data_IF_927405238578
#
_entry.id   IF_927405238578
#
_cell.length_a   1.000
_cell.length_b   1.000
_cell.length_c   1.000
_cell.angle_alpha   90.00
_cell.angle_beta   90.00
_cell.angle_gamma   90.00
#
_symmetry.space_group_name_H-M   'P 1'
#
loop_
_entity.id
_entity.type
_entity.pdbx_description
1 polymer ?
#
# COMPACT_ATOMS: atom_id res chain seq x y z
N UNK A 1 -0.35 47.89 -39.37
CA UNK A 1 0.60 47.14 -38.83
C UNK A 1 0.25 46.77 -36.82
N UNK A 2 -0.79 46.89 -36.61
CA UNK A 2 -1.63 46.11 -35.04
C UNK A 2 -1.63 44.94 -34.72
N UNK A 3 -1.91 43.73 -35.66
CA UNK A 3 -2.45 43.09 -35.57
C UNK A 3 -1.30 42.15 -35.35
N UNK A 4 0.00 42.31 -35.78
CA UNK A 4 1.40 41.28 -35.80
C UNK A 4 2.29 41.77 -34.03
N UNK A 5 1.27 42.88 -33.46
CA UNK A 5 1.92 43.24 -31.85
C UNK A 5 1.52 43.13 -31.37
N UNK A 6 0.25 42.47 -31.20
CA UNK A 6 -1.00 41.91 -30.64
C UNK A 6 -0.71 40.15 -30.17
N UNK A 7 -0.46 39.70 -31.38
CA UNK A 7 -0.07 38.64 -31.41
C UNK A 7 1.11 37.95 -31.16
N UNK A 8 2.50 38.89 -30.99
CA UNK A 8 3.80 38.88 -30.60
C UNK A 8 3.93 39.00 -28.98
N UNK A 9 2.65 40.05 -28.73
CA UNK A 9 2.51 39.78 -26.98
C UNK A 9 2.12 39.05 -26.46
N UNK A 10 0.79 38.17 -26.96
CA UNK A 10 0.32 37.26 -26.82
C UNK A 10 1.37 35.91 -26.45
N UNK A 11 2.21 35.86 -27.33
CA UNK A 11 2.90 34.84 -27.59
C UNK A 11 4.15 35.04 -26.54
N UNK A 12 4.36 36.02 -26.46
CA UNK A 12 5.78 36.36 -25.04
C UNK A 12 5.02 36.42 -24.22
N UNK A 13 3.65 36.59 -23.60
CA UNK A 13 2.77 36.39 -22.43
C UNK A 13 2.58 34.89 -22.14
N UNK A 14 2.55 33.73 -22.97
CA UNK A 14 2.13 32.65 -22.94
C UNK A 14 3.75 32.09 -22.56
N UNK A 15 5.05 32.69 -23.43
CA UNK A 15 6.15 32.12 -23.42
C UNK A 15 6.17 32.29 -21.76
N UNK A 16 6.08 33.18 -21.44
CA UNK A 16 6.41 33.74 -20.04
C UNK A 16 5.47 32.79 -19.03
N UNK A 17 4.53 32.67 -19.29
CA UNK A 17 3.48 31.86 -18.54
C UNK A 17 4.22 30.22 -18.37
N UNK A 18 4.42 29.84 -19.64
CA UNK A 18 5.08 28.86 -19.75
C UNK A 18 6.59 28.80 -19.14
N UNK A 19 7.30 29.24 -19.13
CA UNK A 19 9.13 30.03 -18.27
C UNK A 19 8.84 29.73 -16.88
N UNK A 20 7.94 30.58 -16.40
CA UNK A 20 7.52 30.70 -15.17
C UNK A 20 7.33 29.23 -14.12
N UNK A 21 6.72 28.44 -14.49
CA UNK A 21 6.17 27.39 -13.57
C UNK A 21 7.35 26.34 -13.07
N UNK A 22 8.99 26.22 -14.05
CA UNK A 22 9.70 25.53 -13.35
C UNK A 22 10.49 26.24 -12.49
N UNK A 23 10.58 28.27 -12.68
CA UNK A 23 11.59 29.05 -11.67
C UNK A 23 10.58 29.01 -10.14
N UNK A 24 9.84 28.72 -9.90
CA UNK A 24 8.65 28.98 -8.55
C UNK A 24 8.43 27.69 -8.13
N UNK A 25 9.04 26.62 -8.55
CA UNK A 25 8.97 25.41 -8.34
C UNK A 25 10.15 24.31 -7.20
N UNK A 26 11.06 25.09 -7.05
CA UNK A 26 12.40 25.16 -6.64
C UNK A 26 12.94 25.88 -5.79
N UNK A 27 12.18 26.34 -4.57
CA UNK A 27 12.69 26.18 -2.93
C UNK A 27 12.05 25.35 -1.99
N UNK A 28 12.08 24.15 -2.35
CA UNK A 28 11.97 23.64 -1.18
C UNK A 28 13.04 22.93 -1.15
N UNK A 29 13.98 22.96 -0.02
CA UNK A 29 15.42 22.38 0.15
C UNK A 29 14.85 21.12 0.49
N UNK A 30 14.78 20.42 -0.52
CA UNK A 30 14.22 18.78 -0.42
C UNK A 30 15.79 18.26 -0.13
N UNK A 31 15.83 17.99 1.19
CA UNK A 31 16.53 16.94 2.01
C UNK A 31 16.35 15.68 0.67
N UNK A 32 17.90 15.75 0.13
CA UNK A 32 18.04 14.74 -1.02
C UNK A 32 17.71 13.72 0.06
N UNK A 33 17.12 12.95 0.32
CA UNK A 33 16.58 11.57 0.37
C UNK A 33 16.98 11.37 -0.66
N UNK A 34 18.18 9.50 -0.43
CA UNK A 34 18.36 9.08 -1.97
C UNK A 34 17.08 8.35 -2.48
N UNK A 35 17.30 8.54 -3.84
CA UNK A 35 15.99 8.27 -4.67
C UNK A 35 15.37 6.25 -4.70
N UNK A 36 16.45 5.49 -3.53
CA UNK A 36 16.08 4.33 -3.03
C UNK A 36 15.51 4.33 -1.99
N UNK A 37 15.76 5.37 -1.30
CA UNK A 37 14.73 5.56 0.39
C UNK A 37 13.54 6.09 -0.47
N UNK A 38 13.05 7.08 -1.11
CA UNK A 38 12.14 7.78 -1.84
C UNK A 38 11.28 6.70 -2.32
N UNK A 39 11.95 5.48 -3.11
CA UNK A 39 11.16 4.37 -3.94
C UNK A 39 10.96 3.44 -2.79
N UNK A 40 11.30 3.11 -1.25
CA UNK A 40 11.29 2.24 -0.62
C UNK A 40 10.14 2.82 0.25
N UNK A 41 10.30 4.28 0.75
CA UNK A 41 8.52 4.57 1.21
C UNK A 41 7.18 4.40 0.34
N UNK A 42 7.46 4.69 -0.86
CA UNK A 42 6.43 4.72 -1.88
C UNK A 42 6.16 3.35 -2.04
N UNK A 43 6.84 2.58 -2.03
CA UNK A 43 6.38 1.16 -2.24
C UNK A 43 6.26 0.29 -1.21
N UNK A 44 6.75 0.31 -0.09
CA UNK A 44 5.76 -0.01 1.40
C UNK A 44 4.62 1.12 1.56
N UNK A 45 4.19 2.18 1.17
CA UNK A 45 2.94 3.11 1.32
C UNK A 45 1.73 2.28 0.63
N UNK A 46 2.40 1.83 -0.78
CA UNK A 46 1.50 1.14 -1.87
C UNK A 46 0.80 -0.16 -1.02
N UNK A 47 1.99 -0.60 -0.51
CA UNK A 47 1.25 -2.10 0.22
C UNK A 47 0.40 -1.75 1.13
N UNK A 48 0.78 -1.11 2.38
CA UNK A 48 0.09 -0.30 3.04
C UNK A 48 -1.84 0.37 2.99
N UNK A 49 -2.05 1.14 1.61
CA UNK A 49 -2.86 1.52 1.20
C UNK A 49 -3.75 0.59 0.79
N UNK A 50 -2.65 -0.25 -0.37
CA UNK A 50 -3.53 -1.85 -0.65
C UNK A 50 -3.88 -2.43 0.08
N UNK A 51 -3.36 -2.99 1.33
CA UNK A 51 -3.96 -3.96 2.37
C UNK A 51 -5.13 -2.89 2.97
N UNK A 52 -4.76 -1.85 3.24
CA UNK A 52 -6.42 -1.11 3.72
C UNK A 52 -8.11 -1.36 2.70
N UNK A 53 -7.45 -1.77 1.57
CA UNK A 53 -8.08 -1.46 0.51
C UNK A 53 -8.77 -2.87 0.79
N UNK A 54 -8.06 -3.94 0.45
CA UNK A 54 -8.12 -5.49 0.75
C UNK A 54 -8.89 -5.85 1.64
N UNK A 55 -8.55 -5.21 2.87
CA UNK A 55 -9.11 -5.24 4.02
C UNK A 55 -10.80 -5.17 4.05
N UNK A 56 -10.89 -3.82 3.38
CA UNK A 56 -12.43 -3.56 3.04
C UNK A 56 -13.11 -4.27 2.69
N UNK A 57 -12.75 -5.47 1.80
CA UNK A 57 -13.43 -6.51 1.20
C UNK A 57 -14.00 -7.22 2.09
N UNK A 58 -13.57 -7.78 2.64
CA UNK A 58 -13.89 -8.70 4.00
C UNK A 58 -14.94 -7.94 4.82
N UNK A 59 -14.86 -6.71 5.25
CA UNK A 59 -16.02 -6.05 5.66
C UNK A 59 -17.15 -6.22 4.12
N UNK A 60 -17.03 -6.01 3.13
CA UNK A 60 -18.24 -6.14 1.91
C UNK A 60 -18.66 -7.52 2.06
N UNK A 61 -17.92 -8.24 2.16
CA UNK A 61 -18.58 -9.65 2.41
C UNK A 61 -19.33 -9.68 3.12
N UNK A 62 -18.52 -9.09 4.44
CA UNK A 62 -19.41 -9.21 5.47
C UNK A 62 -21.08 -9.04 5.92
N UNK A 63 -20.81 -7.67 4.93
CA UNK A 63 -22.27 -6.67 4.54
C UNK A 63 -23.36 -7.88 3.89
N UNK A 64 -22.83 -8.16 2.84
CA UNK A 64 -23.45 -8.93 1.68
C UNK A 64 -24.31 -10.62 2.39
N UNK A 65 -22.99 -11.26 3.35
CA UNK A 65 -23.62 -12.37 3.59
C UNK A 65 -25.03 -11.89 4.99
N UNK A 66 -24.86 -10.83 5.45
CA UNK A 66 -25.70 -10.34 6.56
C UNK A 66 -26.88 -9.81 5.53
N UNK A 67 -26.96 -9.65 4.56
CA UNK A 67 -28.43 -9.09 3.52
C UNK A 67 -28.98 -10.54 3.16
N UNK A 68 -28.23 -11.42 3.09
CA UNK A 68 -28.42 -12.66 2.50
C UNK A 68 -29.14 -13.74 3.15
N UNK A 69 -28.92 -13.23 5.04
CA UNK A 69 -29.31 -14.25 5.77
C UNK A 69 -31.27 -13.73 6.17
N UNK A 70 -32.14 -14.50 7.34
CA UNK A 70 -32.89 -14.34 7.77
C UNK A 70 -32.68 -13.22 8.80
N UNK A 71 -32.95 -12.40 9.12
CA UNK A 71 -33.22 -11.43 10.50
C UNK A 71 -32.67 -11.73 11.59
N UNK A 72 -33.43 -12.65 12.13
CA UNK A 72 -33.16 -13.53 13.27
C UNK A 72 -31.65 -13.96 13.45
N UNK A 73 -31.50 -14.44 12.22
CA UNK A 73 -29.94 -15.17 12.30
C UNK A 73 -28.70 -13.99 11.88
N UNK A 74 -29.16 -12.80 11.44
CA UNK A 74 -27.89 -11.81 11.40
C UNK A 74 -26.79 -11.78 12.31
N UNK A 75 -27.14 -11.34 13.39
CA UNK A 75 -26.25 -11.26 14.14
C UNK A 75 -25.15 -12.34 14.48
N UNK A 76 -26.06 -13.55 14.64
CA UNK A 76 -24.99 -14.79 14.48
C UNK A 76 -23.94 -14.67 13.47
N UNK A 77 -24.39 -14.35 12.28
CA UNK A 77 -23.67 -14.47 10.52
C UNK A 77 -22.50 -13.33 10.68
N UNK A 78 -22.86 -12.27 11.31
CA UNK A 78 -21.81 -11.20 11.71
C UNK A 78 -20.60 -11.72 12.50
N UNK A 79 -21.15 -11.76 13.48
CA UNK A 79 -20.05 -12.71 15.01
C UNK A 79 -18.77 -13.63 13.78
N UNK A 80 -19.73 -14.21 12.95
CA UNK A 80 -18.95 -16.15 12.34
C UNK A 80 -17.76 -14.88 11.58
N UNK A 81 -18.71 -14.07 10.85
CA UNK A 81 -17.95 -13.10 9.96
C UNK A 81 -15.89 -12.34 10.20
N UNK A 82 -16.56 -11.96 11.51
CA UNK A 82 -15.10 -11.01 11.86
C UNK A 82 -14.81 -11.94 13.04
N UNK A 83 -15.51 -13.36 13.62
CA UNK A 83 -14.10 -14.41 14.12
C UNK A 83 -13.39 -15.01 13.38
N UNK A 84 -13.63 -15.26 12.17
CA UNK A 84 -13.13 -16.05 11.25
C UNK A 84 -11.77 -15.02 10.75
N UNK A 85 -11.81 -13.58 10.21
CA UNK A 85 -10.75 -12.76 10.12
C UNK A 85 -10.33 -12.96 10.78
N UNK A 86 -10.80 -12.53 12.63
CA UNK A 86 -9.45 -12.43 13.93
C UNK A 86 -8.85 -13.93 14.09
N UNK A 87 -9.52 -14.71 13.62
CA UNK A 87 -8.05 -15.85 13.36
C UNK A 87 -7.69 -16.70 12.69
N UNK A 88 -7.94 -15.86 11.65
CA UNK A 88 -7.21 -16.20 10.06
C UNK A 88 -5.95 -15.25 10.00
N UNK A 89 -6.07 -14.18 10.92
CA UNK A 89 -5.06 -12.96 10.85
C UNK A 89 -3.90 -13.56 11.94
N UNK A 90 -3.99 -14.17 13.12
CA UNK A 90 -3.18 -15.29 14.08
C UNK A 90 -2.78 -16.03 13.16
N UNK A 91 -3.36 -17.45 12.82
CA UNK A 91 -3.22 -18.45 11.89
C UNK A 91 -1.96 -17.82 11.20
N UNK A 92 -1.95 -16.59 9.85
CA UNK A 92 -1.39 -15.96 9.12
C UNK A 92 0.17 -15.75 9.99
N UNK A 93 0.35 -15.00 11.30
CA UNK A 93 1.10 -15.05 11.75
C UNK A 93 1.90 -15.90 12.65
N UNK A 94 1.19 -17.13 12.83
CA UNK A 94 1.96 -18.52 13.47
C UNK A 94 2.64 -19.24 12.28
N UNK A 95 1.88 -19.20 11.42
CA UNK A 95 2.22 -20.14 10.33
C UNK A 95 2.26 -19.91 8.67
N UNK A 96 1.34 -18.92 8.72
CA UNK A 96 0.90 -18.70 6.98
C UNK A 96 1.87 -17.82 6.36
N UNK A 97 2.58 -16.85 7.32
CA UNK A 97 4.13 -16.17 6.17
C UNK A 97 5.27 -16.74 5.99
N UNK A 98 5.68 -18.11 7.13
CA UNK A 98 6.53 -18.66 7.22
C UNK A 98 6.60 -19.80 6.18
N UNK A 99 5.60 -20.59 6.13
CA UNK A 99 4.79 -20.77 5.04
C UNK A 99 5.52 -20.66 3.70
N UNK A 100 4.39 -19.08 3.41
CA UNK A 100 4.88 -18.83 2.02
C UNK A 100 6.47 -18.36 1.72
N UNK A 101 6.61 -18.00 2.70
CA UNK A 101 8.30 -17.16 2.26
C UNK A 101 9.27 -17.81 2.95
N UNK A 102 9.90 -18.56 3.89
CA UNK A 102 10.41 -19.00 4.54
C UNK A 102 10.76 -20.22 4.35
N UNK A 103 12.24 -20.83 3.79
CA UNK A 103 12.76 -22.31 3.43
C UNK A 103 12.50 -22.72 2.40
N UNK A 104 11.75 -22.06 1.36
CA UNK A 104 11.45 -22.03 -0.15
C UNK A 104 12.99 -22.27 -1.29
N UNK A 105 14.13 -23.09 -0.71
CA UNK A 105 15.16 -23.28 -1.09
C UNK A 105 14.80 -24.14 -2.06
N UNK A 106 13.84 -24.72 -3.33
CA UNK A 106 13.71 -25.78 -4.05
C UNK A 106 12.21 -26.68 -3.44
N UNK A 107 11.39 -26.42 -2.84
CA UNK A 107 10.73 -27.08 -1.99
C UNK A 107 9.19 -26.68 -2.66
N UNK A 108 7.86 -27.26 -2.53
CA UNK A 108 6.71 -26.82 -3.02
C UNK A 108 5.92 -26.27 -1.61
N UNK A 109 6.83 -26.68 -0.51
CA UNK A 109 6.13 -25.91 1.02
C UNK A 109 7.27 -25.13 2.08
N UNK A 110 7.31 -23.83 2.51
CA UNK A 110 8.15 -23.31 3.59
C UNK A 110 7.96 -24.03 4.69
N UNK A 111 8.79 -23.37 6.18
CA UNK A 111 8.40 -24.11 6.97
C UNK A 111 7.65 -23.69 8.10
N UNK A 112 7.34 -24.62 8.90
CA UNK A 112 6.17 -24.15 9.89
C UNK A 112 7.29 -23.15 11.22
N UNK A 113 6.53 -22.54 11.62
CA UNK A 113 6.80 -21.72 12.80
C UNK A 113 6.54 -20.06 12.66
N UNK A 114 6.10 -19.28 13.56
CA UNK A 114 5.43 -18.25 14.21
C UNK A 114 6.80 -16.87 13.55
N UNK A 115 6.12 -16.21 12.67
CA UNK A 115 6.37 -15.59 12.03
C UNK A 115 7.49 -14.06 13.06
N UNK A 116 8.64 -14.13 13.11
CA UNK A 116 9.24 -13.11 13.89
C UNK A 116 9.43 -11.75 12.97
N UNK A 117 8.94 -10.40 13.16
CA UNK A 117 9.31 -9.23 12.37
C UNK A 117 10.74 -8.76 12.61
N UNK A 118 11.28 -8.51 12.22
CA UNK A 118 12.17 -7.15 11.97
C UNK A 118 12.19 -6.33 12.68
N UNK A 119 13.50 -5.80 13.42
CA UNK A 119 13.68 -4.89 14.58
C UNK A 119 13.18 -3.69 13.18
N UNK A 120 12.36 -2.73 14.46
CA UNK A 120 12.28 -1.52 14.23
C UNK A 120 13.43 -0.58 13.37
N UNK A 121 13.45 -0.06 11.88
CA UNK A 121 14.69 0.72 11.78
C UNK A 121 15.59 -0.35 11.07
N UNK A 122 15.70 -1.61 10.94
CA UNK A 122 16.49 -1.88 9.91
C UNK A 122 16.49 -1.78 8.63
N UNK A 123 17.43 -1.38 8.30
CA UNK A 123 18.19 -1.10 6.92
C UNK A 123 18.35 -1.84 5.82
N UNK A 124 17.23 -2.66 5.98
CA UNK A 124 17.36 -3.40 4.60
C UNK A 124 16.36 -2.39 3.72
N UNK A 125 16.87 -2.00 3.03
CA UNK A 125 17.02 -1.27 1.53
C UNK A 125 16.85 -1.86 0.77
N UNK A 126 17.83 -3.01 0.52
CA UNK A 126 18.14 -4.18 -0.39
C UNK A 126 16.92 -5.27 -0.78
N UNK A 127 15.92 -5.32 -0.11
CA UNK A 127 14.25 -5.44 -0.70
C UNK A 127 13.62 -4.44 -1.26
N UNK A 128 13.69 -3.02 -1.60
CA UNK A 128 13.19 -1.99 -1.91
C UNK A 128 11.86 -1.59 -1.42
N UNK A 129 11.40 -2.10 -0.39
CA UNK A 129 10.02 -2.36 0.24
C UNK A 129 10.18 -2.62 2.39
N UNK A 130 9.60 -2.61 2.70
CA UNK A 130 9.19 -2.82 3.90
C UNK A 130 8.87 -4.16 4.55
N UNK A 131 9.61 -5.56 4.64
CA UNK A 131 8.76 -6.73 4.83
C UNK A 131 7.55 -6.88 5.61
N UNK A 132 7.78 -5.87 6.52
CA UNK A 132 6.70 -5.67 7.25
C UNK A 132 5.18 -5.44 6.62
N UNK A 133 5.38 -4.12 5.72
CA UNK A 133 4.15 -3.93 4.84
C UNK A 133 3.68 -4.94 4.10
N UNK A 134 4.75 -5.69 3.40
CA UNK A 134 4.41 -6.96 2.63
C UNK A 134 3.53 -8.33 3.69
N UNK A 135 3.99 -8.24 5.22
CA UNK A 135 3.31 -9.47 5.63
C UNK A 135 1.97 -8.69 6.09
N UNK A 136 1.86 -7.32 5.97
CA UNK A 136 0.24 -7.23 6.59
C UNK A 136 -0.15 -7.55 5.43
N UNK A 137 0.03 -6.81 3.89
CA UNK A 137 -0.34 -6.55 2.94
C UNK A 137 -0.76 -8.17 2.67
N UNK A 138 -0.48 -9.27 2.76
CA UNK A 138 -0.41 -10.69 2.40
C UNK A 138 -1.91 -11.43 3.89
N UNK A 139 -1.39 -10.58 5.14
CA UNK A 139 -2.07 -11.16 6.11
C UNK A 139 -3.93 -10.71 5.75
N UNK A 140 -4.36 -9.55 5.06
CA UNK A 140 -5.15 -9.00 4.64
C UNK A 140 -6.18 -9.82 3.73
N UNK A 141 -5.43 -10.39 2.66
CA UNK A 141 -5.94 -11.32 1.86
C UNK A 141 -6.35 -12.27 1.65
#
# INVERSE_FOLDING_TARGET
MSKRLITAGAALGGLVLLGLTPALAQDEAAATMPADQIAYIFNTLNFLIGGFLVMWMAAGFAMLEAGLVRTKNVSMQCLKNIALYSIAGIMFWVTGYNLMYTGVDGGFMGSFGPYAFDAVGGDALDTGYSTASDWFFQMVF
#
